data_IF_023597186937
#
_entry.id   IF_023597186937
#
_cell.length_a   1.000
_cell.length_b   1.000
_cell.length_c   1.000
_cell.angle_alpha   90.00
_cell.angle_beta   90.00
_cell.angle_gamma   90.00
#
_symmetry.space_group_name_H-M   'P 1'
#
loop_
_entity.id
_entity.type
_entity.pdbx_description
1 polymer ?
#
# COMPACT_ATOMS: atom_id res chain seq x y z
N UNK A 1 5.51 20.49 16.69
CA UNK A 1 6.74 20.13 17.35
C UNK A 1 6.71 18.89 18.11
N UNK A 2 7.18 18.10 17.52
CA UNK A 2 6.95 16.66 18.30
C UNK A 2 7.82 15.80 17.44
N UNK A 3 9.11 15.83 17.33
CA UNK A 3 9.63 14.39 16.54
C UNK A 3 9.74 13.69 17.17
N UNK A 4 8.88 12.30 16.73
CA UNK A 4 9.59 10.74 17.02
C UNK A 4 10.30 10.79 16.25
N UNK A 5 11.87 10.97 16.88
CA UNK A 5 13.25 10.09 16.96
C UNK A 5 12.78 8.57 17.96
N UNK A 6 11.75 8.15 17.06
CA UNK A 6 12.77 6.18 17.38
C UNK A 6 13.73 6.27 17.50
N UNK A 7 14.51 6.35 18.20
CA UNK A 7 16.27 5.98 18.64
C UNK A 7 15.83 4.55 19.09
N UNK A 8 16.49 3.30 17.92
CA UNK A 8 15.77 1.96 17.89
C UNK A 8 16.83 1.74 19.03
N UNK A 9 16.84 0.56 19.87
CA UNK A 9 17.42 0.32 20.82
C UNK A 9 18.90 -0.68 19.66
N UNK A 10 19.69 -0.13 20.18
CA UNK A 10 21.35 -1.55 19.90
C UNK A 10 20.63 -2.86 19.85
N UNK A 11 19.44 -2.93 20.21
CA UNK A 11 19.23 -4.80 20.30
C UNK A 11 17.95 -5.32 19.22
N UNK A 12 18.14 -4.37 18.04
CA UNK A 12 17.09 -5.01 17.39
C UNK A 12 18.01 -4.88 16.07
N UNK A 13 18.20 -6.56 15.77
CA UNK A 13 18.90 -7.05 14.61
C UNK A 13 18.41 -6.01 13.05
N UNK A 14 19.39 -6.10 12.11
CA UNK A 14 19.26 -5.23 10.84
C UNK A 14 18.21 -5.89 10.36
N UNK A 15 17.83 -7.14 9.81
CA UNK A 15 16.55 -7.49 8.87
C UNK A 15 15.90 -6.59 9.40
N UNK A 16 15.20 -6.79 11.27
CA UNK A 16 14.03 -6.33 11.75
C UNK A 16 13.99 -4.96 11.79
N UNK A 17 15.13 -4.32 11.57
CA UNK A 17 15.40 -2.41 11.38
C UNK A 17 14.47 -2.19 10.05
N UNK A 18 15.37 -2.98 9.11
CA UNK A 18 14.96 -2.96 7.72
C UNK A 18 13.22 -3.03 7.14
N UNK A 19 12.81 -4.56 7.69
CA UNK A 19 11.59 -4.30 6.92
C UNK A 19 10.94 -3.22 7.84
N UNK A 20 11.05 -3.19 8.99
CA UNK A 20 9.92 -1.91 9.66
C UNK A 20 10.43 -0.47 8.83
N UNK A 21 12.11 -0.17 8.42
CA UNK A 21 12.13 0.81 7.75
C UNK A 21 10.97 1.27 6.27
N UNK A 22 11.12 -0.03 5.52
CA UNK A 22 10.61 -0.42 4.34
C UNK A 22 8.87 -0.71 4.64
N UNK A 23 8.37 -0.25 5.82
CA UNK A 23 7.12 -0.01 5.63
C UNK A 23 5.86 -0.33 4.57
N UNK A 24 6.06 1.32 3.72
CA UNK A 24 5.38 1.20 2.89
C UNK A 24 5.47 0.60 1.99
N UNK A 25 6.54 -0.45 1.63
CA UNK A 25 6.34 -1.21 0.50
C UNK A 25 5.50 -2.56 0.80
N UNK A 26 5.20 -2.45 2.41
CA UNK A 26 4.46 -3.84 2.68
C UNK A 26 3.23 -3.85 2.34
N UNK A 27 2.56 -2.52 2.23
CA UNK A 27 1.30 -1.95 2.23
C UNK A 27 1.23 -1.90 0.72
N UNK A 28 1.86 -1.70 -0.49
CA UNK A 28 2.09 -1.41 -1.77
C UNK A 28 1.87 -3.02 -2.09
N UNK A 29 2.96 -4.03 -1.14
CA UNK A 29 2.67 -5.40 -1.55
C UNK A 29 1.00 -5.75 -1.34
N UNK A 30 0.55 -5.67 -0.06
CA UNK A 30 -0.82 -6.03 0.02
C UNK A 30 -1.93 -5.76 -0.67
N UNK A 31 -1.62 -4.34 -0.81
CA UNK A 31 -2.71 -3.76 -1.95
C UNK A 31 -2.33 -3.41 -3.64
N UNK A 32 -1.87 -4.34 -3.91
CA UNK A 32 -1.66 -4.62 -5.40
C UNK A 32 -3.27 -5.23 -5.54
N UNK A 33 -3.14 -5.25 -7.13
CA UNK A 33 -4.47 -5.94 -7.65
C UNK A 33 -4.52 -7.39 -7.38
N UNK A 34 -3.45 -8.25 -7.67
CA UNK A 34 -3.00 -9.62 -7.55
C UNK A 34 -3.31 -10.04 -6.12
N UNK A 35 -2.99 -9.68 -5.24
CA UNK A 35 -2.69 -10.03 -3.75
C UNK A 35 -4.25 -9.58 -3.28
N UNK A 36 -5.11 -8.61 -3.52
CA UNK A 36 -6.57 -8.11 -3.01
C UNK A 36 -7.42 -9.20 -4.27
N UNK A 37 -7.28 -9.53 -4.97
CA UNK A 37 -7.99 -10.65 -5.73
C UNK A 37 -7.66 -12.28 -4.61
N UNK A 38 -6.30 -12.24 -4.79
CA UNK A 38 -6.10 -13.35 -4.20
C UNK A 38 -6.26 -13.67 -2.95
N UNK A 39 -6.71 -12.67 -2.26
CA UNK A 39 -7.38 -12.61 -0.61
C UNK A 39 -8.80 -12.70 -1.13
N UNK A 40 -9.44 -12.31 -1.85
CA UNK A 40 -10.79 -12.33 -1.82
C UNK A 40 -11.46 -13.60 -2.75
N UNK A 41 -9.97 -14.58 -3.00
CA UNK A 41 -10.77 -15.83 -3.65
C UNK A 41 -11.20 -15.70 -5.13
N UNK A 42 -10.76 -14.33 -5.49
CA UNK A 42 -11.39 -13.96 -6.83
C UNK A 42 -10.49 -13.79 -7.78
N UNK A 43 -9.35 -14.18 -7.72
CA UNK A 43 -8.07 -14.25 -8.45
C UNK A 43 -8.85 -15.17 -9.52
N UNK A 44 -8.33 -15.11 -11.08
CA UNK A 44 -8.53 -15.66 -11.99
C UNK A 44 -7.02 -16.95 -12.05
N UNK A 45 -7.30 -18.21 -11.78
CA UNK A 45 -7.07 -19.49 -11.75
C UNK A 45 -5.74 -19.40 -12.20
N UNK A 46 -5.59 -18.70 -14.01
CA UNK A 46 -3.98 -18.61 -14.69
C UNK A 46 -3.62 -17.81 -14.47
N UNK A 47 -3.92 -16.79 -13.72
CA UNK A 47 -2.99 -15.43 -13.36
C UNK A 47 -2.09 -16.10 -12.17
N UNK A 48 -2.82 -16.81 -10.89
CA UNK A 48 -2.33 -17.29 -10.06
C UNK A 48 -1.21 -18.70 -10.51
N UNK A 49 -1.88 -19.79 -11.49
CA UNK A 49 -0.72 -20.79 -12.11
C UNK A 49 0.89 -19.30 -12.54
N UNK A 50 0.42 -18.68 -13.53
CA UNK A 50 1.50 -18.24 -13.68
C UNK A 50 2.67 -17.66 -13.08
N UNK A 51 1.97 -16.70 -11.97
CA UNK A 51 2.48 -16.44 -10.47
C UNK A 51 3.76 -17.32 -9.91
N UNK A 52 3.08 -18.58 -9.41
CA UNK A 52 3.78 -19.39 -8.82
C UNK A 52 4.07 -20.36 -9.90
N UNK A 53 4.57 -20.12 -11.49
CA UNK A 53 5.33 -20.84 -12.24
C UNK A 53 6.82 -20.17 -12.15
N UNK A 54 6.75 -18.83 -12.06
CA UNK A 54 8.07 -17.55 -12.10
C UNK A 54 8.79 -18.72 -10.60
N UNK A 55 8.65 -19.36 -9.93
CA UNK A 55 9.17 -19.43 -8.73
C UNK A 55 10.23 -20.50 -9.41
N UNK A 56 10.49 -21.32 -10.44
CA UNK A 56 11.28 -22.10 -10.67
C UNK A 56 12.48 -21.39 -11.12
N UNK A 57 12.40 -20.13 -11.24
CA UNK A 57 13.75 -18.76 -12.03
C UNK A 57 14.22 -18.64 -10.50
N UNK A 58 12.90 -18.03 -9.91
CA UNK A 58 14.09 -17.61 -8.53
C UNK A 58 14.71 -18.48 -7.55
N UNK A 59 14.04 -20.00 -7.81
CA UNK A 59 14.64 -21.01 -6.93
C UNK A 59 16.09 -21.60 -7.54
N UNK A 60 15.85 -21.52 -8.76
CA UNK A 60 17.46 -21.37 -9.41
C UNK A 60 18.65 -20.44 -9.04
N UNK A 61 18.03 -19.25 -9.40
CA UNK A 61 18.53 -18.02 -8.62
C UNK A 61 19.26 -18.11 -7.62
N UNK A 62 18.61 -18.54 -6.48
CA UNK A 62 18.47 -18.61 -5.15
C UNK A 62 19.04 -19.71 -4.78
N UNK A 63 19.58 -20.91 -5.57
CA UNK A 63 20.26 -21.80 -5.14
C UNK A 63 21.52 -21.57 -5.66
N UNK A 64 21.87 -20.82 -7.18
CA UNK A 64 23.46 -20.16 -7.07
C UNK A 64 23.66 -18.57 -6.19
N UNK A 65 22.75 -18.45 -5.99
CA UNK A 65 23.71 -17.19 -5.02
C UNK A 65 23.91 -17.97 -3.52
N UNK A 66 22.78 -18.77 -2.90
CA UNK A 66 23.64 -19.29 -1.88
C UNK A 66 24.74 -20.56 -1.92
N UNK A 67 24.99 -21.08 -3.27
CA UNK A 67 26.86 -21.49 -3.58
C UNK A 67 27.36 -20.03 -3.36
N UNK A 68 27.03 -19.44 -3.94
CA UNK A 68 28.32 -18.15 -3.73
C UNK A 68 28.48 -18.09 -2.81
N UNK A 69 27.29 -17.08 -1.38
CA UNK A 69 27.42 -17.21 -0.77
C UNK A 69 28.50 -17.85 0.78
N UNK A 70 27.95 -18.99 -0.33
CA UNK A 70 28.74 -20.26 0.94
C UNK A 70 30.16 -20.23 0.57
N UNK A 71 30.68 -20.15 -0.76
CA UNK A 71 32.30 -20.09 -1.07
C UNK A 71 32.97 -18.75 -0.83
N UNK A 72 32.15 -17.62 -0.23
CA UNK A 72 32.42 -16.68 0.38
C UNK A 72 32.47 -16.23 1.77
N UNK A 73 31.53 -16.72 3.04
CA UNK A 73 31.09 -16.76 4.26
C UNK A 73 32.79 -17.79 4.34
N UNK A 74 33.23 -17.08 5.70
CA UNK A 74 34.39 -17.19 6.39
C UNK A 74 34.67 -18.79 7.47
N UNK A 75 33.30 -18.13 8.44
CA UNK A 75 32.92 -19.38 9.28
C UNK A 75 32.20 -20.46 9.10
N UNK A 76 32.62 -22.19 9.38
CA UNK A 76 32.15 -23.12 8.88
C UNK A 76 30.99 -23.51 9.49
N UNK A 77 30.11 -22.54 10.76
CA UNK A 77 28.69 -22.52 10.77
C UNK A 77 27.75 -22.00 9.91
N UNK A 78 28.28 -20.49 9.71
CA UNK A 78 27.45 -19.82 8.94
C UNK A 78 27.61 -20.74 7.39
N UNK A 79 28.89 -21.25 6.45
CA UNK A 79 28.81 -21.89 5.59
C UNK A 79 27.65 -23.11 5.86
N UNK A 80 27.76 -23.95 6.74
CA UNK A 80 26.91 -24.79 7.29
C UNK A 80 24.93 -24.76 7.14
N UNK A 81 24.95 -23.26 8.00
CA UNK A 81 23.89 -22.61 7.81
C UNK A 81 23.44 -22.22 6.02
N UNK A 82 24.09 -21.79 5.74
CA UNK A 82 24.15 -21.44 4.13
C UNK A 82 23.51 -22.39 3.36
N UNK A 83 24.26 -23.53 3.70
CA UNK A 83 24.49 -25.28 2.76
C UNK A 83 22.79 -25.76 2.99
N UNK A 84 22.70 -25.25 4.53
CA UNK A 84 21.17 -26.03 4.96
C UNK A 84 20.02 -25.24 3.88
N UNK A 85 20.20 -24.15 3.85
CA UNK A 85 19.22 -23.02 3.38
C UNK A 85 19.03 -23.44 1.68
N UNK A 86 20.53 -23.66 1.47
CA UNK A 86 20.47 -24.34 -0.43
C UNK A 86 19.61 -25.43 -0.45
N UNK A 87 20.15 -26.35 0.58
CA UNK A 87 19.51 -27.63 0.47
C UNK A 87 18.05 -27.68 0.66
N UNK A 88 17.18 -26.87 0.96
CA UNK A 88 15.69 -26.24 1.07
C UNK A 88 15.37 -25.73 -0.01
N UNK A 89 15.79 -25.22 -0.62
CA UNK A 89 15.68 -24.41 -2.21
C UNK A 89 15.87 -25.29 -2.96
N UNK A 90 17.09 -26.43 -3.17
CA UNK A 90 16.88 -27.17 -3.99
C UNK A 90 16.23 -28.22 -4.23
N UNK A 91 15.87 -28.49 -2.88
CA UNK A 91 14.72 -29.64 -2.81
C UNK A 91 12.89 -28.79 -3.23
N UNK A 92 13.07 -27.65 -2.59
CA UNK A 92 11.54 -26.93 -3.55
C UNK A 92 11.67 -27.28 -5.14
N UNK A 93 12.64 -26.84 -5.36
CA UNK A 93 12.76 -26.71 -7.00
C UNK A 93 12.30 -28.12 -7.87
N UNK A 94 12.99 -29.16 -6.91
CA UNK A 94 13.12 -30.78 -7.74
C UNK A 94 11.46 -30.97 -6.97
N UNK A 95 10.70 -30.56 -6.40
CA UNK A 95 9.47 -31.07 -5.74
C UNK A 95 8.09 -30.02 -6.64
N UNK A 96 8.88 -29.22 -7.75
CA UNK A 96 7.68 -27.98 -7.37
C UNK A 96 6.53 -28.35 -8.39
N UNK A 97 6.61 -29.17 -9.47
CA UNK A 97 5.87 -29.75 -9.99
C UNK A 97 4.54 -30.73 -9.38
N UNK A 98 4.91 -31.25 -8.22
CA UNK A 98 4.43 -31.99 -7.40
C UNK A 98 3.77 -31.38 -6.06
N UNK A 99 4.33 -29.94 -5.77
CA UNK A 99 3.36 -28.90 -4.94
C UNK A 99 2.32 -28.38 -5.54
N UNK A 100 2.44 -28.20 -7.11
CA UNK A 100 1.22 -27.30 -7.85
C UNK A 100 0.27 -28.22 -7.83
N UNK A 101 0.95 -29.34 -7.89
CA UNK A 101 -0.81 -30.47 -8.04
C UNK A 101 -0.94 -30.70 -6.59
N UNK A 102 -0.40 -30.40 -5.99
CA UNK A 102 -0.76 -30.83 -4.43
C UNK A 102 -1.88 -29.78 -4.11
N UNK A 103 -1.59 -28.46 -4.83
CA UNK A 103 -2.11 -27.11 -4.64
C UNK A 103 -3.50 -27.30 -5.39
N UNK A 104 -3.74 -28.15 -6.28
CA UNK A 104 -4.61 -28.49 -7.35
C UNK A 104 -4.40 -27.76 -8.22
N UNK A 105 -3.79 -27.55 -8.95
CA UNK A 105 -3.39 -26.98 -10.32
C UNK A 105 -2.44 -28.08 -11.40
N UNK A 106 -2.50 -28.12 -12.48
CA UNK A 106 -1.40 -28.81 -13.58
C UNK A 106 0.01 -27.61 -13.87
N UNK A 107 1.08 -27.96 -13.15
CA UNK A 107 2.23 -27.11 -13.80
C UNK A 107 2.05 -27.37 -15.48
N UNK A 108 2.60 -26.09 -15.77
CA UNK A 108 2.80 -25.44 -17.21
C UNK A 108 3.66 -26.32 -18.22
N UNK A 109 3.58 -26.72 -18.88
CA UNK A 109 4.38 -27.27 -20.05
C UNK A 109 5.61 -26.75 -20.61
N UNK A 110 5.01 -25.07 -20.72
CA UNK A 110 6.73 -24.44 -20.87
C UNK A 110 6.28 -23.41 -20.02
N UNK A 111 6.92 -22.35 -19.85
CA UNK A 111 6.70 -21.30 -18.42
C UNK A 111 7.35 -19.84 -19.34
N UNK A 112 6.98 -18.89 -19.88
CA UNK A 112 7.67 -17.69 -20.47
C UNK A 112 8.35 -17.00 -19.25
N UNK A 113 8.95 -16.54 -18.66
CA UNK A 113 9.75 -15.95 -18.06
C UNK A 113 9.75 -14.08 -18.00
N UNK A 114 8.88 -14.18 -17.03
CA UNK A 114 8.27 -12.39 -16.92
C UNK A 114 9.62 -11.75 -16.75
N UNK A 115 9.51 -10.29 -16.98
CA UNK A 115 10.76 -9.29 -17.13
C UNK A 115 11.38 -8.82 -15.67
N UNK A 116 10.38 -9.02 -15.11
CA UNK A 116 10.04 -8.93 -13.50
C UNK A 116 11.38 -9.74 -12.78
N UNK A 117 10.44 -10.76 -13.77
CA UNK A 117 11.36 -12.03 -12.99
C UNK A 117 12.96 -11.84 -13.25
N UNK A 118 12.93 -11.82 -14.60
CA UNK A 118 14.70 -11.66 -14.71
C UNK A 118 15.31 -9.94 -14.21
N UNK A 119 14.60 -9.19 -14.15
CA UNK A 119 15.13 -8.18 -13.26
C UNK A 119 15.68 -8.64 -11.95
N UNK A 120 14.71 -8.89 -11.13
CA UNK A 120 15.23 -9.65 -10.40
C UNK A 120 16.13 -10.23 -10.10
N UNK A 121 16.07 -11.96 -10.72
CA UNK A 121 17.00 -12.84 -10.51
C UNK A 121 18.17 -12.34 -10.89
N UNK A 122 18.55 -11.52 -12.14
CA UNK A 122 19.82 -11.06 -12.78
C UNK A 122 20.12 -10.20 -11.68
N UNK A 123 19.67 -8.91 -10.84
CA UNK A 123 20.37 -8.00 -9.80
C UNK A 123 20.59 -9.37 -8.25
N UNK A 124 20.00 -10.37 -7.91
CA UNK A 124 20.67 -11.14 -7.19
C UNK A 124 21.86 -11.72 -7.41
N UNK A 125 22.20 -11.99 -8.90
CA UNK A 125 23.14 -12.71 -9.48
C UNK A 125 24.57 -11.99 -9.15
N UNK A 126 24.31 -10.51 -9.87
CA UNK A 126 25.24 -9.20 -9.77
C UNK A 126 25.54 -9.21 -8.43
N UNK A 127 24.87 -9.08 -7.64
CA UNK A 127 24.72 -9.22 -6.32
C UNK A 127 25.70 -10.39 -5.68
N UNK A 128 25.29 -11.20 -5.56
CA UNK A 128 26.07 -12.50 -5.29
C UNK A 128 27.63 -12.60 -6.16
N UNK A 129 28.07 -12.49 -7.14
CA UNK A 129 29.01 -12.06 -7.56
C UNK A 129 29.58 -11.27 -7.39
N UNK A 130 29.29 -10.50 -6.00
CA UNK A 130 30.17 -8.73 -6.17
C UNK A 130 29.88 -7.66 -7.22
N UNK A 131 29.05 -7.89 -8.58
CA UNK A 131 28.89 -6.03 -8.81
C UNK A 131 27.76 -5.51 -8.21
N UNK A 132 28.51 -5.28 -6.88
CA UNK A 132 27.50 -4.11 -6.31
C UNK A 132 27.83 -2.49 -6.65
N UNK A 133 26.38 -1.93 -7.61
CA UNK A 133 26.66 -1.04 -8.01
C UNK A 133 27.11 -0.40 -8.77
N UNK A 134 26.85 0.45 -9.97
CA UNK A 134 27.36 1.20 -10.70
C UNK A 134 27.74 2.28 -10.73
N UNK A 135 29.34 2.98 -10.52
CA UNK A 135 30.44 3.64 -10.04
C UNK A 135 30.70 3.37 -8.40
N UNK A 136 31.67 3.39 -8.11
CA UNK A 136 32.84 2.92 -7.18
C UNK A 136 32.73 1.82 -6.02
N UNK A 137 31.88 0.82 -6.33
CA UNK A 137 32.38 -0.86 -5.36
C UNK A 137 32.05 -1.57 -5.94
N UNK A 138 33.25 -1.97 -6.97
CA UNK A 138 33.46 -2.88 -7.10
C UNK A 138 34.11 -4.00 -5.89
N UNK A 139 33.92 -4.26 -5.69
CA UNK A 139 34.64 -5.24 -4.52
C UNK A 139 35.82 -5.85 -5.37
N UNK A 140 37.21 -5.32 -5.21
CA UNK A 140 38.24 -5.75 -5.35
C UNK A 140 38.42 -6.96 -3.92
N UNK A 141 37.64 -8.23 -4.04
CA UNK A 141 38.20 -9.81 -3.21
C UNK A 141 39.88 -9.40 -3.27
N UNK A 142 39.98 -8.67 -1.68
CA UNK A 142 41.68 -8.77 -1.54
C UNK A 142 41.83 -9.57 -0.79
N UNK A 143 41.03 -9.68 0.66
CA UNK A 143 40.90 -10.60 1.94
C UNK A 143 40.03 -11.57 2.05
N UNK A 144 39.98 -12.34 2.73
CA UNK A 144 39.09 -13.01 3.42
C UNK A 144 37.68 -12.19 4.10
N UNK A 145 38.12 -11.38 4.79
CA UNK A 145 37.12 -10.21 5.64
C UNK A 145 35.73 -9.43 4.16
N UNK A 146 36.77 -9.16 3.36
CA UNK A 146 36.27 -8.73 2.45
C UNK A 146 35.04 -9.80 1.38
N UNK A 147 35.17 -10.85 1.79
CA UNK A 147 34.47 -12.15 1.16
C UNK A 147 33.47 -12.36 1.33
N UNK A 148 33.51 -12.16 3.19
CA UNK A 148 31.93 -12.43 3.99
C UNK A 148 30.99 -11.40 3.86
N UNK A 149 31.74 -10.24 3.71
CA UNK A 149 30.43 -9.09 3.36
C UNK A 149 29.60 -9.39 2.28
N UNK A 150 30.01 -10.36 1.23
CA UNK A 150 29.49 -10.69 -0.53
C UNK A 150 28.50 -11.67 0.19
N UNK A 151 28.73 -12.36 1.36
CA UNK A 151 27.67 -13.58 2.07
C UNK A 151 26.07 -12.58 2.69
N UNK A 152 26.69 -11.48 3.16
CA UNK A 152 25.67 -10.46 4.15
C UNK A 152 25.00 -9.76 2.82
N UNK A 153 25.36 -9.12 1.85
CA UNK A 153 24.52 -8.31 0.58
C UNK A 153 24.26 -9.46 -0.06
N UNK A 154 24.36 -10.57 -0.32
CA UNK A 154 23.82 -11.94 -1.12
C UNK A 154 22.48 -12.08 0.01
N UNK A 155 22.36 -12.31 1.22
CA UNK A 155 21.58 -12.62 2.07
C UNK A 155 20.64 -11.11 1.89
N UNK A 156 21.02 -10.11 2.04
CA UNK A 156 20.06 -8.88 2.26
C UNK A 156 19.42 -8.74 1.21
N UNK A 157 19.82 -9.00 -0.46
CA UNK A 157 19.08 -9.35 -1.34
C UNK A 157 17.96 -10.44 -1.59
N UNK A 158 18.24 -11.42 -0.73
CA UNK A 158 17.21 -12.48 -0.45
C UNK A 158 16.39 -12.81 0.60
N UNK A 159 16.49 -12.12 1.69
CA UNK A 159 15.93 -11.81 3.18
C UNK A 159 14.38 -11.27 2.65
N UNK A 160 13.88 -9.93 2.02
CA UNK A 160 13.02 -9.72 1.45
C UNK A 160 11.97 -10.46 1.14
N UNK A 161 12.12 -11.07 0.01
CA UNK A 161 11.01 -11.87 -0.84
C UNK A 161 10.75 -13.28 0.06
N UNK A 162 11.32 -13.55 0.95
CA UNK A 162 11.18 -14.71 1.96
C UNK A 162 9.81 -14.10 3.70
N UNK A 163 10.40 -12.90 3.39
CA UNK A 163 9.81 -12.12 4.82
C UNK A 163 8.03 -11.61 4.11
N UNK A 164 8.47 -11.38 3.08
CA UNK A 164 7.18 -10.45 2.40
C UNK A 164 6.04 -11.53 1.83
N UNK A 165 7.02 -12.79 1.62
CA UNK A 165 5.68 -14.14 1.24
C UNK A 165 4.60 -14.62 2.41
N UNK A 166 5.72 -14.49 3.70
CA UNK A 166 4.85 -14.91 4.91
C UNK A 166 4.28 -13.86 5.43
N UNK A 167 4.75 -12.50 5.43
CA UNK A 167 3.60 -11.48 5.99
C UNK A 167 2.50 -11.66 5.34
N UNK A 168 2.33 -10.79 3.69
CA UNK A 168 1.27 -11.39 2.75
C UNK A 168 0.05 -12.60 2.97
N UNK A 169 0.64 -14.46 3.38
CA UNK A 169 -0.02 -14.98 3.21
C UNK A 169 -0.49 -15.26 4.89
N UNK A 170 0.15 -14.58 6.23
CA UNK A 170 -0.72 -14.47 6.96
C UNK A 170 -1.75 -13.26 6.77
N UNK A 171 -1.45 -12.44 6.71
CA UNK A 171 -2.20 -11.20 6.87
C UNK A 171 -3.74 -12.07 5.50
N UNK A 172 -4.10 -12.22 4.78
CA UNK A 172 -5.14 -12.94 4.30
C UNK A 172 -5.49 -13.95 4.65
N UNK A 173 -4.81 -15.44 5.18
CA UNK A 173 -5.18 -16.28 6.43
C UNK A 173 -5.82 -15.74 7.70
N UNK A 174 -5.42 -14.15 8.05
CA UNK A 174 -6.04 -13.69 8.90
C UNK A 174 -7.43 -12.80 8.83
N UNK A 175 -7.84 -12.70 7.45
CA UNK A 175 -9.06 -12.63 6.93
C UNK A 175 -9.88 -14.17 6.14
N UNK A 176 -9.68 -14.93 6.28
CA UNK A 176 -9.86 -16.26 5.86
C UNK A 176 -11.06 -16.93 6.98
N UNK A 177 -11.96 -17.43 6.18
CA UNK A 177 -12.96 -18.28 7.44
C UNK A 177 -12.05 -19.46 7.43
N UNK A 178 -11.82 -20.09 8.22
CA UNK A 178 -11.20 -21.16 8.51
C UNK A 178 -11.88 -22.65 7.88
N UNK A 179 -13.25 -22.02 7.66
CA UNK A 179 -14.19 -23.72 7.26
C UNK A 179 -14.39 -23.24 6.10
N UNK A 180 -14.23 -22.31 4.98
CA UNK A 180 -14.04 -22.09 3.87
C UNK A 180 -13.13 -22.93 2.87
N UNK A 181 -13.97 -24.40 2.98
CA UNK A 181 -13.11 -25.47 1.96
C UNK A 181 -13.02 -24.35 0.31
N UNK A 182 -13.79 -23.77 -0.04
CA UNK A 182 -13.95 -23.39 -1.45
C UNK A 182 -12.80 -22.56 -2.04
N UNK A 183 -12.13 -21.97 -1.33
CA UNK A 183 -10.94 -21.11 -1.80
C UNK A 183 -9.52 -22.14 -2.49
N UNK A 184 -9.51 -22.38 -3.47
CA UNK A 184 -8.81 -23.19 -4.22
C UNK A 184 -7.20 -22.48 -3.78
N UNK A 185 -6.91 -21.39 -3.28
CA UNK A 185 -5.86 -20.75 -3.06
C UNK A 185 -5.27 -21.53 -1.85
N UNK A 186 -6.09 -21.74 -0.98
CA UNK A 186 -6.03 -22.48 0.99
C UNK A 186 -4.44 -23.05 0.86
N UNK A 187 -4.61 -24.16 0.06
CA UNK A 187 -3.58 -24.84 -0.07
C UNK A 187 -1.70 -24.13 0.24
N UNK A 188 -1.65 -23.51 -0.71
CA UNK A 188 -0.76 -23.02 -1.49
C UNK A 188 -0.32 -21.65 0.02
N UNK A 189 -1.22 -21.08 0.56
CA UNK A 189 -1.27 -19.79 1.37
C UNK A 189 -1.00 -20.83 2.84
N UNK A 190 -1.59 -21.62 2.93
CA UNK A 190 -0.81 -22.71 4.45
C UNK A 190 0.87 -22.80 3.81
N UNK A 191 1.17 -23.56 2.71
CA UNK A 191 2.50 -23.69 2.33
C UNK A 191 3.34 -22.58 2.90
N UNK A 192 3.13 -21.49 2.66
CA UNK A 192 3.93 -19.90 3.14
C UNK A 192 3.71 -19.39 4.20
N UNK A 193 2.36 -19.50 5.32
CA UNK A 193 2.01 -19.47 6.50
C UNK A 193 2.80 -20.73 7.59
N UNK A 194 3.29 -21.41 7.13
CA UNK A 194 3.57 -22.54 7.77
C UNK A 194 4.68 -22.21 9.24
N UNK A 195 4.86 -22.76 9.79
CA UNK A 195 6.20 -22.98 10.59
C UNK A 195 7.82 -23.01 10.22
N UNK A 196 7.38 -24.35 9.61
CA UNK A 196 8.49 -23.95 8.50
C UNK A 196 8.75 -23.26 7.36
N UNK A 197 7.98 -22.49 6.70
CA UNK A 197 8.23 -21.58 5.86
C UNK A 197 8.95 -20.14 7.22
N UNK A 198 8.01 -19.88 7.62
CA UNK A 198 8.50 -19.33 8.92
C UNK A 198 10.36 -19.45 9.40
N UNK A 199 10.27 -20.53 9.57
CA UNK A 199 11.65 -20.79 10.15
C UNK A 199 12.48 -20.75 9.21
N UNK A 200 12.43 -20.65 7.85
CA UNK A 200 13.41 -20.77 6.89
C UNK A 200 13.82 -18.86 6.86
N UNK A 201 12.29 -17.96 6.54
CA UNK A 201 12.80 -16.69 6.81
C UNK A 201 13.68 -16.20 8.28
N UNK A 202 13.23 -16.21 8.82
CA UNK A 202 14.05 -16.33 10.09
C UNK A 202 15.45 -17.03 10.26
N UNK A 203 15.75 -17.69 9.76
CA UNK A 203 17.02 -18.47 9.67
C UNK A 203 17.87 -17.62 8.90
N UNK A 204 17.14 -17.07 7.55
CA UNK A 204 18.13 -15.83 6.61
C UNK A 204 18.14 -14.61 7.18
N UNK A 205 17.26 -14.20 8.11
CA UNK A 205 17.56 -13.20 8.98
C UNK A 205 18.44 -12.89 10.06
N UNK A 206 18.55 -14.18 10.57
CA UNK A 206 19.17 -14.12 11.74
C UNK A 206 21.07 -14.23 11.30
N UNK A 207 21.04 -14.75 10.48
CA UNK A 207 21.70 -15.18 10.11
C UNK A 207 22.61 -13.56 8.85
N UNK A 208 21.65 -12.85 8.44
CA UNK A 208 21.80 -11.68 7.83
C UNK A 208 22.40 -10.79 8.94
N UNK A 209 21.60 -10.62 10.15
CA UNK A 209 21.84 -10.15 11.44
C UNK A 209 23.39 -10.79 11.64
N UNK A 210 23.93 -11.43 12.11
CA UNK A 210 25.05 -12.20 12.38
C UNK A 210 26.28 -11.73 11.46
N UNK A 211 26.02 -11.85 10.29
CA UNK A 211 27.23 -11.11 9.09
C UNK A 211 27.24 -9.81 9.53
N UNK A 212 26.38 -9.30 9.64
CA UNK A 212 26.36 -7.68 9.41
C UNK A 212 26.97 -7.18 10.89
N UNK A 213 27.10 -7.58 11.80
CA UNK A 213 27.82 -7.23 13.20
C UNK A 213 29.49 -6.85 12.66
N UNK A 214 30.23 -7.58 11.95
CA UNK A 214 31.75 -7.00 11.29
C UNK A 214 31.44 -6.06 10.31
N UNK A 215 30.40 -5.48 9.92
CA UNK A 215 30.73 -4.85 8.73
C UNK A 215 30.60 -3.04 9.46
N UNK A 216 31.20 -2.35 8.59
CA UNK A 216 31.05 -0.50 8.96
C UNK A 216 29.83 0.04 8.62
N UNK A 217 30.26 0.86 8.57
CA UNK A 217 28.67 2.06 8.42
C UNK A 217 28.22 2.12 7.47
N UNK A 218 29.36 2.33 6.68
CA UNK A 218 29.28 2.32 4.85
C UNK A 218 28.74 1.28 4.04
N UNK A 219 29.35 -0.14 4.86
CA UNK A 219 28.71 -0.99 4.20
C UNK A 219 27.40 -1.82 4.39
N UNK A 220 27.11 -1.65 5.93
CA UNK A 220 25.52 -1.36 6.70
C UNK A 220 24.88 -0.82 5.28
N UNK A 221 25.25 0.60 4.73
CA UNK A 221 24.28 1.40 3.85
C UNK A 221 24.46 0.69 2.42
N UNK A 222 25.27 -0.33 2.10
CA UNK A 222 25.13 -1.27 0.83
C UNK A 222 23.94 -2.35 1.07
N UNK A 223 24.18 -3.15 2.72
CA UNK A 223 23.14 -3.49 2.77
C UNK A 223 21.89 -3.44 3.11
N UNK A 224 21.48 -2.09 3.29
CA UNK A 224 20.29 -1.23 3.11
C UNK A 224 19.63 -1.24 1.88
N UNK A 225 20.78 -0.60 1.08
CA UNK A 225 20.33 -0.23 -0.19
C UNK A 225 19.82 -1.22 -1.24
N UNK A 226 20.79 -2.83 -0.96
CA UNK A 226 20.14 -3.83 -1.56
C UNK A 226 19.21 -4.38 -0.92
N UNK A 227 19.01 -4.41 0.38
CA UNK A 227 17.40 -5.05 0.89
C UNK A 227 16.77 -4.25 -0.17
N UNK A 228 16.61 -2.73 0.29
CA UNK A 228 15.66 -1.54 -0.72
C UNK A 228 15.39 -2.24 -2.01
N UNK A 229 16.29 -2.17 -3.04
CA UNK A 229 16.45 -2.89 -4.02
C UNK A 229 15.60 -4.09 -4.26
N UNK A 230 16.19 -5.52 -3.72
CA UNK A 230 15.45 -6.42 -3.58
C UNK A 230 13.57 -6.37 -3.04
N UNK A 231 13.20 -5.67 -2.49
CA UNK A 231 11.69 -4.79 -1.71
C UNK A 231 10.94 -4.40 -3.09
N UNK A 232 11.88 -3.10 -3.74
CA UNK A 232 11.40 -2.93 -5.03
C UNK A 232 11.26 -3.95 -6.22
N UNK A 233 11.91 -4.60 -6.30
CA UNK A 233 12.19 -5.59 -7.38
C UNK A 233 10.78 -6.67 -6.80
N UNK A 234 10.51 -6.98 -5.82
CA UNK A 234 9.36 -7.64 -5.40
C UNK A 234 7.99 -7.32 -5.90
N UNK A 235 7.66 -5.67 -5.42
CA UNK A 235 6.99 -5.23 -5.75
C UNK A 235 6.70 -4.82 -7.61
N UNK A 236 7.84 -4.98 -7.96
CA UNK A 236 7.64 -5.04 -9.27
C UNK A 236 7.32 -6.08 -10.18
N UNK A 237 7.70 -7.48 -9.21
CA UNK A 237 6.98 -8.52 -9.97
C UNK A 237 5.49 -8.77 -9.27
N UNK A 238 5.28 -8.50 -8.22
CA UNK A 238 3.82 -8.34 -7.54
C UNK A 238 2.85 -7.80 -8.54
N UNK A 239 3.46 -6.80 -8.54
CA UNK A 239 2.69 -5.43 -10.01
C UNK A 239 2.82 -6.10 -11.16
N UNK A 240 3.47 -6.70 -11.74
CA UNK A 240 3.57 -7.23 -13.18
C UNK A 240 2.55 -8.36 -13.13
N UNK A 241 2.32 -9.04 -12.11
CA UNK A 241 0.91 -10.30 -11.97
C UNK A 241 -0.15 -9.88 -12.82
N UNK A 242 -0.67 -11.05 -14.04
CA UNK A 242 -1.61 -10.31 -14.87
C UNK A 242 -3.05 -10.37 -13.64
N UNK A 243 -3.76 -9.23 -13.65
CA UNK A 243 -5.36 -9.86 -13.10
C UNK A 243 -6.05 -9.08 -14.21
N UNK A 244 -7.17 -10.27 -14.65
CA UNK A 244 -8.09 -9.54 -15.62
C UNK A 244 -9.67 -9.80 -14.75
N UNK A 245 -9.68 -9.70 -14.05
CA UNK A 245 -11.01 -9.47 -13.13
C UNK A 245 -10.99 -7.64 -12.64
N UNK A 246 -12.17 -7.47 -12.70
CA UNK A 246 -12.52 -5.77 -12.36
C UNK A 246 -12.18 -5.73 -10.71
N UNK A 247 -11.20 -4.64 -10.69
CA UNK A 247 -10.79 -4.95 -9.02
C UNK A 247 -10.79 -3.61 -8.38
N UNK A 248 -10.87 -3.24 -7.50
CA UNK A 248 -11.07 -1.92 -6.46
C UNK A 248 -10.18 -1.94 -5.60
N UNK A 249 -8.62 -1.09 -5.85
CA UNK A 249 -7.64 -0.97 -4.70
C UNK A 249 -7.14 -0.32 -4.53
N UNK A 250 -6.90 0.52 -3.38
CA UNK A 250 -6.04 1.92 -3.18
C UNK A 250 -5.34 2.13 -3.48
N UNK A 251 -4.65 3.29 -4.63
CA UNK A 251 -4.23 3.61 -5.85
C UNK A 251 -3.23 4.66 -5.72
N UNK A 252 -1.84 4.20 -5.27
CA UNK A 252 -1.08 4.74 -4.60
C UNK A 252 0.50 4.64 -5.52
N UNK A 253 0.68 4.13 -6.74
CA UNK A 253 1.60 4.00 -7.76
C UNK A 253 0.80 3.89 -9.12
N UNK A 254 1.04 4.75 -10.06
CA UNK A 254 1.19 4.90 -11.90
C UNK A 254 1.72 3.76 -12.10
N UNK A 255 1.41 2.70 -12.31
CA UNK A 255 2.07 1.73 -13.17
C UNK A 255 1.92 1.87 -14.90
N UNK A 256 2.71 2.59 -15.75
CA UNK A 256 2.73 2.48 -17.05
C UNK A 256 2.30 1.12 -17.69
N UNK A 257 1.28 0.33 -17.11
CA UNK A 257 0.80 -0.71 -18.56
C UNK A 257 -0.05 0.17 -19.40
N UNK A 258 0.07 0.48 -20.70
CA UNK A 258 -0.79 0.48 -21.41
C UNK A 258 -1.97 0.39 -21.74
N UNK A 259 -2.56 -0.92 -21.15
CA UNK A 259 -3.65 -1.81 -21.38
C UNK A 259 -4.88 -1.49 -19.84
N UNK A 260 -4.03 -1.25 -19.03
CA UNK A 260 -5.05 -0.62 -17.72
C UNK A 260 -5.98 0.42 -18.04
N UNK A 261 -7.55 -0.32 -17.57
CA UNK A 261 -8.44 0.85 -17.68
C UNK A 261 -8.65 1.24 -16.67
N UNK A 262 -8.17 2.33 -15.90
CA UNK A 262 -8.24 2.94 -14.78
C UNK A 262 -9.71 3.98 -14.29
N UNK A 263 -10.29 3.67 -13.64
CA UNK A 263 -10.93 4.69 -12.82
C UNK A 263 -10.67 4.66 -11.10
N UNK A 264 -10.13 6.40 -11.61
CA UNK A 264 -9.72 6.41 -10.40
C UNK A 264 -10.81 7.24 -9.46
N UNK A 265 -11.23 6.90 -8.10
CA UNK A 265 -12.10 7.77 -7.51
C UNK A 265 -10.96 8.24 -6.12
N UNK A 266 -11.43 10.02 -6.25
CA UNK A 266 -10.51 10.58 -4.12
C UNK A 266 -11.55 11.55 -3.82
N UNK A 267 -11.29 11.28 -2.61
CA UNK A 267 -12.42 11.73 -1.98
C UNK A 267 -10.83 13.29 -1.70
N UNK A 268 -11.76 14.43 -1.94
CA UNK A 268 -11.10 15.86 -2.07
C UNK A 268 -10.67 16.41 -0.80
N UNK A 269 -11.74 16.01 0.17
CA UNK A 269 -11.44 16.55 1.44
C UNK A 269 -10.75 15.74 2.62
N UNK A 270 -11.08 14.45 2.66
CA UNK A 270 -9.93 13.93 3.64
C UNK A 270 -8.73 13.67 2.82
N UNK A 271 -8.94 13.32 1.42
CA UNK A 271 -7.40 12.61 1.07
C UNK A 271 -6.80 13.99 0.33
N UNK A 272 -7.18 15.17 -0.27
CA UNK A 272 -6.58 15.95 -1.37
C UNK A 272 -6.21 17.27 0.01
N UNK A 273 -7.44 17.96 0.85
CA UNK A 273 -7.13 18.96 1.34
C UNK A 273 -6.52 18.83 2.74
N UNK A 274 -5.30 19.43 3.16
CA UNK A 274 -4.97 19.81 4.55
C UNK A 274 -5.50 20.41 5.72
N UNK A 275 -6.90 21.57 5.06
CA UNK A 275 -7.65 22.20 5.66
C UNK A 275 -9.09 21.99 5.12
N UNK A 276 -10.17 21.66 6.03
CA UNK A 276 -11.43 21.70 5.69
C UNK A 276 -11.84 22.89 4.84
N UNK A 277 -12.43 22.17 3.66
CA UNK A 277 -12.74 23.66 2.53
C UNK A 277 -13.67 23.76 2.99
N UNK A 278 -14.98 23.46 3.73
CA UNK A 278 -16.01 24.03 4.32
C UNK A 278 -15.93 24.77 5.08
N UNK A 279 -15.35 25.07 5.88
CA UNK A 279 -14.93 26.08 7.09
C UNK A 279 -13.93 26.77 6.42
N UNK A 280 -13.25 26.59 5.03
CA UNK A 280 -12.79 27.58 4.34
C UNK A 280 -14.16 28.42 3.33
N UNK A 281 -15.13 28.30 3.12
CA UNK A 281 -15.95 28.76 2.83
C UNK A 281 -17.05 29.21 3.59
N UNK A 282 -16.85 28.93 4.71
CA UNK A 282 -17.83 29.67 5.84
C UNK A 282 -16.65 30.89 6.41
N UNK A 283 -15.75 30.80 5.95
CA UNK A 283 -14.28 32.12 6.47
C UNK A 283 -14.57 32.87 5.55
N UNK A 284 -14.72 32.92 3.78
CA UNK A 284 -14.59 33.29 2.75
C UNK A 284 -16.20 34.64 3.01
N UNK A 285 -17.23 33.49 3.23
CA UNK A 285 -18.36 34.20 4.00
C UNK A 285 -18.55 35.48 4.74
N UNK A 286 -17.89 35.25 5.78
CA UNK A 286 -17.12 36.12 7.28
C UNK A 286 -16.98 37.20 6.41
N UNK A 287 -15.66 36.96 5.54
CA UNK A 287 -15.14 38.27 5.02
C UNK A 287 -15.77 38.83 4.20
N UNK A 288 -16.80 38.25 3.07
CA UNK A 288 -17.42 39.09 2.25
C UNK A 288 -18.88 39.79 2.93
N UNK A 289 -19.13 39.34 4.07
CA UNK A 289 -20.37 40.32 4.52
C UNK A 289 -19.33 41.40 5.50
N UNK A 290 -18.71 41.45 6.19
CA UNK A 290 -17.65 42.34 6.21
C UNK A 290 -17.84 43.42 5.31
N UNK A 291 -16.86 43.17 4.28
CA UNK A 291 -16.40 44.09 3.09
C UNK A 291 -17.76 44.90 2.16
N UNK A 292 -19.32 44.46 2.26
CA UNK A 292 -20.15 44.58 1.04
C UNK A 292 -20.97 45.25 2.10
N UNK A 293 -21.59 45.38 3.24
CA UNK A 293 -22.62 45.84 3.93
C UNK A 293 -22.79 47.35 4.49
N UNK A 294 -23.13 48.07 3.57
CA UNK A 294 -24.19 49.30 4.75
C UNK A 294 -25.39 49.30 5.15
N UNK A 295 -26.42 49.05 5.90
CA UNK A 295 -25.64 48.69 6.93
C UNK A 295 -25.70 47.37 7.19
N UNK A 296 -24.16 47.41 8.27
CA UNK A 296 -24.15 45.89 8.16
C UNK A 296 -24.91 44.71 8.42
N UNK A 297 -24.95 43.79 7.86
CA UNK A 297 -25.32 42.44 9.03
C UNK A 297 -23.93 41.98 9.42
N UNK A 298 -24.71 41.83 10.86
CA UNK A 298 -23.26 41.81 11.82
C UNK A 298 -22.22 40.87 11.23
N UNK A 299 -21.35 40.65 11.36
CA UNK A 299 -20.44 39.63 11.63
C UNK A 299 -20.28 38.41 12.44
N UNK A 300 -21.14 39.07 13.62
CA UNK A 300 -21.24 37.88 14.00
C UNK A 300 -22.07 37.09 14.34
N UNK A 301 -22.73 37.42 13.45
CA UNK A 301 -24.39 36.86 13.30
C UNK A 301 -24.17 35.49 12.15
N UNK A 302 -23.48 35.43 11.21
CA UNK A 302 -22.74 34.44 10.37
C UNK A 302 -22.00 33.98 10.77
N UNK A 303 -20.84 34.12 11.90
CA UNK A 303 -20.49 33.08 13.00
C UNK A 303 -20.87 32.42 13.76
N UNK A 304 -21.63 33.05 14.20
CA UNK A 304 -22.85 32.43 15.36
C UNK A 304 -23.72 31.07 14.35
N UNK A 305 -24.29 31.82 13.28
CA UNK A 305 -25.15 30.94 12.69
C UNK A 305 -24.22 29.42 11.82
N UNK A 306 -23.00 29.36 11.38
CA UNK A 306 -22.16 28.83 11.35
C UNK A 306 -21.78 27.89 11.99
N UNK A 307 -21.74 28.43 13.30
CA UNK A 307 -21.24 27.35 14.28
C UNK A 307 -22.26 26.91 14.95
N UNK A 308 -23.54 27.08 14.59
CA UNK A 308 -24.65 26.61 15.72
C UNK A 308 -24.77 25.14 14.33
N UNK A 309 -24.73 25.64 13.14
CA UNK A 309 -25.62 24.55 11.87
C UNK A 309 -24.28 23.53 12.05
N UNK A 310 -23.12 23.80 12.10
CA UNK A 310 -21.95 22.59 12.51
C UNK A 310 -22.13 21.93 13.87
N UNK A 311 -22.02 22.43 14.65
CA UNK A 311 -22.52 21.36 16.35
C UNK A 311 -23.92 20.52 16.06
N UNK A 312 -24.81 21.30 15.58
CA UNK A 312 -26.13 20.65 15.10
C UNK A 312 -25.45 19.51 14.09
N UNK A 313 -24.91 19.25 12.93
CA UNK A 313 -24.62 18.38 12.52
C UNK A 313 -23.58 17.23 12.89
N UNK A 314 -22.72 17.86 13.52
CA UNK A 314 -22.14 17.06 14.63
C UNK A 314 -22.44 16.30 15.14
N UNK A 315 -23.59 16.95 16.32
CA UNK A 315 -24.50 16.16 16.59
C UNK A 315 -25.63 15.27 16.09
N UNK A 316 -25.75 15.01 14.95
CA UNK A 316 -27.20 14.19 14.17
C UNK A 316 -26.27 13.03 13.81
N UNK A 317 -25.40 12.98 12.99
CA UNK A 317 -24.12 12.62 12.19
C UNK A 317 -23.87 11.82 14.03
N UNK A 318 -23.33 11.65 14.88
CA UNK A 318 -23.23 11.28 15.74
C UNK A 318 -24.19 10.61 16.35
N UNK A 319 -25.66 10.55 16.84
CA UNK A 319 -26.48 10.31 17.13
C UNK A 319 -26.54 8.63 15.83
N UNK A 320 -26.87 9.25 14.48
CA UNK A 320 -26.72 8.15 13.12
C UNK A 320 -26.00 7.55 13.46
N UNK A 321 -24.20 7.68 13.55
CA UNK A 321 -23.30 6.36 13.71
C UNK A 321 -23.36 5.49 14.81
N UNK A 322 -24.42 6.25 15.73
CA UNK A 322 -24.60 5.77 16.99
C UNK A 322 -26.09 4.42 16.80
N UNK A 323 -26.54 4.91 16.16
CA UNK A 323 -27.62 3.86 15.93
C UNK A 323 -27.33 2.95 14.68
N UNK A 324 -27.26 3.53 13.74
CA UNK A 324 -26.40 2.15 12.77
C UNK A 324 -24.68 1.04 13.17
N UNK A 325 -24.13 1.81 14.36
CA UNK A 325 -23.19 0.92 14.71
C UNK A 325 -23.33 -0.29 15.42
N UNK A 326 -23.55 -1.14 15.44
CA UNK A 326 -23.59 -2.20 16.77
C UNK A 326 -23.20 -1.97 18.06
N UNK A 327 -23.82 -2.44 18.99
CA UNK A 327 -23.59 -1.41 20.55
C UNK A 327 -22.43 -2.92 20.72
N UNK A 328 -21.44 -2.43 21.29
CA UNK A 328 -20.35 -3.01 22.08
C UNK A 328 -20.73 -3.38 23.21
N UNK A 329 -22.13 -3.54 23.53
CA UNK A 329 -22.33 -4.20 24.85
C UNK A 329 -22.37 -5.17 25.40
N UNK A 330 -22.07 -6.54 24.49
CA UNK A 330 -21.53 -8.19 25.16
C UNK A 330 -20.12 -7.63 25.43
N UNK A 331 -19.50 -7.51 26.58
CA UNK A 331 -18.35 -7.85 27.15
C UNK A 331 -17.56 -9.58 26.82
N UNK A 332 -17.23 -9.66 26.25
CA UNK A 332 -15.98 -10.72 26.19
C UNK A 332 -16.18 -11.86 25.01
N UNK A 333 -17.41 -11.58 24.08
CA UNK A 333 -17.30 -11.71 22.31
C UNK A 333 -17.55 -10.66 21.81
N UNK A 334 -15.87 -10.49 21.08
CA UNK A 334 -15.95 -10.29 19.58
C UNK A 334 -17.03 -11.08 18.70
N UNK A 335 -18.05 -10.33 18.17
CA UNK A 335 -19.21 -10.93 17.46
C UNK A 335 -18.31 -11.56 16.51
N UNK A 336 -18.11 -12.78 16.02
CA UNK A 336 -18.10 -13.46 14.85
C UNK A 336 -19.13 -13.32 13.88
N UNK A 337 -18.79 -11.95 13.56
CA UNK A 337 -19.44 -11.28 12.21
C UNK A 337 -19.37 -12.00 11.08
N UNK A 338 -20.40 -12.74 11.12
CA UNK A 338 -20.82 -13.98 9.98
C UNK A 338 -20.41 -13.69 8.64
N UNK A 339 -19.66 -12.67 7.90
CA UNK A 339 -19.57 -11.68 6.69
C UNK A 339 -19.88 -10.89 6.92
N UNK A 340 -19.61 -9.84 5.49
CA UNK A 340 -20.19 -8.48 5.57
C UNK A 340 -21.91 -8.90 5.03
N UNK A 341 -22.67 -8.30 5.88
CA UNK A 341 -23.84 -7.78 6.20
C UNK A 341 -24.30 -6.41 5.14
N UNK A 342 -24.53 -6.77 3.55
CA UNK A 342 -24.71 -5.93 2.95
C UNK A 342 -25.31 -4.93 2.65
N UNK A 343 -27.25 -5.87 3.38
CA UNK A 343 -28.06 -5.13 2.99
C UNK A 343 -28.29 -4.48 4.42
N UNK A 344 -27.49 -4.63 5.55
CA UNK A 344 -27.60 -3.55 6.90
C UNK A 344 -26.65 -2.36 6.62
N UNK A 345 -25.50 -2.79 5.59
CA UNK A 345 -24.34 -1.56 5.40
C UNK A 345 -25.78 -0.61 4.21
N UNK A 346 -26.25 -1.00 3.43
CA UNK A 346 -27.00 -0.46 2.74
C UNK A 346 -27.74 0.66 3.38
N UNK A 347 -28.33 -0.16 4.23
CA UNK A 347 -29.73 0.94 5.14
C UNK A 347 -29.19 1.85 6.20
N UNK A 348 -27.77 1.26 6.55
CA UNK A 348 -26.98 2.24 7.32
C UNK A 348 -26.51 3.55 6.65
N UNK A 349 -25.93 3.36 5.39
CA UNK A 349 -25.94 4.32 4.19
C UNK A 349 -27.01 5.53 3.69
N UNK A 350 -28.10 4.88 3.86
CA UNK A 350 -29.20 5.62 3.21
C UNK A 350 -29.51 6.77 4.56
N UNK A 351 -29.64 5.82 6.20
CA UNK A 351 -30.00 6.50 7.33
C UNK A 351 -28.64 8.15 7.65
N UNK A 352 -27.10 7.86 7.13
CA UNK A 352 -26.37 8.51 6.80
C UNK A 352 -26.62 9.73 5.43
N UNK A 353 -27.18 9.58 4.76
CA UNK A 353 -27.45 10.27 3.52
C UNK A 353 -29.01 10.79 4.01
N UNK A 354 -29.76 10.56 4.71
CA UNK A 354 -30.55 11.18 5.13
C UNK A 354 -30.06 12.62 5.92
N UNK A 355 -29.14 12.46 6.94
CA UNK A 355 -28.18 13.42 8.21
C UNK A 355 -28.34 14.35 6.72
N UNK A 356 -27.18 13.85 5.79
CA UNK A 356 -26.47 14.46 4.98
C UNK A 356 -27.39 15.70 4.05
N UNK A 357 -28.98 15.43 3.80
CA UNK A 357 -29.54 15.67 2.91
C UNK A 357 -30.51 17.03 3.68
N UNK A 358 -30.41 16.68 5.08
CA UNK A 358 -31.24 17.64 6.31
C UNK A 358 -30.22 19.14 6.33
N UNK A 359 -28.77 18.49 7.08
CA UNK A 359 -27.67 19.17 7.47
C UNK A 359 -27.67 20.29 5.66
N UNK A 360 -27.90 19.98 4.61
CA UNK A 360 -27.43 20.97 3.27
C UNK A 360 -28.50 21.99 3.15
N UNK A 361 -29.91 21.29 4.00
CA UNK A 361 -31.18 21.69 3.49
C UNK A 361 -31.38 23.26 4.46
N UNK A 362 -30.91 23.12 5.58
CA UNK A 362 -30.45 24.31 6.77
C UNK A 362 -29.43 25.01 6.24
N UNK A 363 -28.19 24.53 5.78
CA UNK A 363 -27.34 25.31 5.30
C UNK A 363 -27.33 26.74 4.21
N UNK A 364 -28.57 25.65 3.07
CA UNK A 364 -29.06 26.70 2.39
C UNK A 364 -29.93 27.65 2.76
N UNK A 365 -30.78 27.00 3.88
CA UNK A 365 -32.01 27.75 4.49
C UNK A 365 -31.59 29.04 5.30
N UNK A 366 -30.79 28.79 5.89
CA UNK A 366 -29.87 29.72 6.30
C UNK A 366 -29.27 30.87 5.45
N UNK A 367 -29.20 30.45 4.39
CA UNK A 367 -28.30 31.70 3.79
C UNK A 367 -26.88 32.36 4.13
N UNK A 368 -26.47 31.34 4.82
CA UNK A 368 -25.02 32.36 5.54
C UNK A 368 -23.88 32.18 4.60
N UNK A 369 -24.27 31.32 3.15
CA UNK A 369 -22.99 31.82 2.16
C UNK A 369 -23.30 32.55 1.12
N UNK A 370 -24.34 33.44 1.35
CA UNK A 370 -24.66 34.38 0.16
C UNK A 370 -23.99 35.81 0.67
N UNK A 371 -23.76 35.90 -0.41
CA UNK A 371 -22.85 36.91 -0.98
C UNK A 371 -21.72 36.29 -1.20
N UNK A 372 -20.83 35.25 -1.37
CA UNK A 372 -20.01 34.83 -2.10
C UNK A 372 -19.38 35.35 -2.62
N UNK A 373 -18.19 35.87 -3.49
CA UNK A 373 -18.36 35.84 -4.89
C UNK A 373 -17.04 35.37 -5.46
N UNK A 374 -17.58 34.67 -7.02
CA UNK A 374 -16.72 33.61 -7.74
C UNK A 374 -15.02 33.89 -7.65
N UNK A 375 -14.65 35.19 -7.91
CA UNK A 375 -13.65 35.46 -8.40
C UNK A 375 -12.69 34.76 -6.87
N UNK A 376 -13.48 35.46 -5.16
CA UNK A 376 -12.64 34.97 -4.10
C UNK A 376 -12.54 33.40 -4.01
N UNK A 377 -13.64 32.77 -4.17
CA UNK A 377 -13.77 31.34 -4.38
C UNK A 377 -12.77 31.01 -5.20
N UNK A 378 -12.60 31.01 -6.26
CA UNK A 378 -11.37 30.81 -7.52
C UNK A 378 -9.99 30.71 -6.62
N UNK A 379 -9.83 31.96 -5.95
CA UNK A 379 -8.56 32.65 -5.19
C UNK A 379 -7.95 31.91 -4.49
N UNK A 380 -9.06 31.48 -3.41
CA UNK A 380 -8.85 30.30 -2.08
C UNK A 380 -8.77 28.86 -3.08
N UNK A 381 -8.89 28.57 -4.14
CA UNK A 381 -9.18 27.29 -4.50
C UNK A 381 -7.43 26.97 -4.62
N UNK A 382 -7.08 28.12 -5.74
CA UNK A 382 -6.12 28.15 -5.82
C UNK A 382 -4.75 28.41 -5.13
N UNK A 383 -5.16 28.74 -3.51
CA UNK A 383 -4.22 28.91 -2.70
C UNK A 383 -4.54 27.71 -1.50
N UNK A 384 -5.29 26.85 -1.97
CA UNK A 384 -5.28 25.62 -1.29
C UNK A 384 -4.65 24.70 -0.61
N UNK A 385 -3.41 24.44 0.33
CA UNK A 385 -3.06 23.81 0.93
C UNK A 385 -3.35 22.45 0.82
N UNK A 386 -2.53 21.58 -0.22
CA UNK A 386 -2.88 19.73 -0.19
C UNK A 386 -1.64 19.04 0.89
N UNK A 387 -2.21 17.74 1.14
CA UNK A 387 -1.25 17.21 1.94
C UNK A 387 -0.31 17.00 0.96
N UNK A 388 0.55 16.62 1.85
CA UNK A 388 2.13 16.62 1.38
C UNK A 388 2.06 15.36 -0.09
N UNK A 389 2.65 15.67 -1.25
CA UNK A 389 2.53 14.60 -2.49
C UNK A 389 1.61 14.94 -3.19
N UNK A 390 0.35 14.94 -2.81
CA UNK A 390 -1.30 14.87 -3.26
C UNK A 390 -1.01 15.90 -4.78
N UNK A 391 -0.56 17.05 -4.55
CA UNK A 391 -0.40 17.69 -6.07
C UNK A 391 -0.12 17.25 -7.10
N UNK A 392 1.18 16.85 -6.63
CA UNK A 392 2.01 15.89 -7.25
C UNK A 392 1.62 14.53 -7.98
N UNK A 393 1.04 13.68 -7.29
CA UNK A 393 0.59 13.11 -7.58
C UNK A 393 -0.72 12.52 -8.40
N UNK A 394 -1.72 13.61 -8.13
CA UNK A 394 -2.52 14.45 -9.34
C UNK A 394 -1.93 14.79 -10.62
N UNK A 395 -1.10 15.44 -10.51
CA UNK A 395 -0.40 15.98 -11.98
C UNK A 395 -0.05 14.81 -12.68
N UNK A 396 0.78 14.10 -12.38
CA UNK A 396 1.24 12.75 -12.65
C UNK A 396 0.74 12.25 -13.24
N UNK A 397 -0.46 11.93 -12.30
CA UNK A 397 -1.78 11.11 -13.32
C UNK A 397 -2.51 12.00 -14.31
N UNK A 398 -2.99 13.43 -14.51
CA UNK A 398 -2.99 14.03 -15.67
C UNK A 398 -2.16 14.05 -16.98
N UNK A 399 -0.72 14.39 -16.24
CA UNK A 399 0.16 13.70 -17.07
C UNK A 399 0.32 12.29 -17.86
N UNK A 400 0.27 11.55 -17.34
CA UNK A 400 0.10 10.43 -17.50
C UNK A 400 -0.64 9.83 -18.99
N UNK A 401 -0.41 9.90 -20.42
CA UNK A 401 -1.16 9.76 -21.69
C UNK A 401 -1.83 8.55 -21.57
N UNK A 402 -1.74 7.53 -20.44
CA UNK A 402 -1.90 5.95 -20.99
C UNK A 402 -2.68 5.58 -20.04
N UNK A 403 -3.90 4.62 -20.25
CA UNK A 403 -4.54 3.79 -19.58
C UNK A 403 -5.44 4.81 -18.14
N UNK A 404 -5.54 5.51 -18.31
CA UNK A 404 -6.89 6.73 -17.21
C UNK A 404 -7.47 6.72 -18.32
N UNK A 405 -8.95 6.20 -17.91
CA UNK A 405 -9.87 6.61 -18.10
C UNK A 405 -10.86 7.99 -17.87
N UNK A 406 -10.90 7.83 -16.45
CA UNK A 406 -11.77 8.53 -15.91
C UNK A 406 -10.89 8.95 -14.22
N UNK A 407 -10.92 10.20 -14.29
CA UNK A 407 -10.81 10.86 -12.20
C UNK A 407 -11.95 11.39 -11.53
N UNK A 408 -12.64 10.69 -10.85
CA UNK A 408 -14.11 11.20 -10.42
C UNK A 408 -13.56 11.98 -8.97
N UNK A 409 -13.53 13.03 -8.48
CA UNK A 409 -13.19 13.77 -7.37
C UNK A 409 -14.69 14.14 -6.55
N UNK A 410 -14.97 13.08 -4.96
CA UNK A 410 -15.49 12.95 -4.54
C UNK A 410 -15.89 14.04 -3.42
N UNK A 411 -16.61 14.71 -2.84
CA UNK A 411 -16.03 15.67 -2.03
C UNK A 411 -17.31 16.23 -1.13
N UNK A 412 -17.04 16.47 -0.20
CA UNK A 412 -18.43 17.13 0.68
C UNK A 412 -18.76 18.66 0.77
N UNK A 413 -18.02 19.08 0.28
CA UNK A 413 -17.50 20.75 -0.16
C UNK A 413 -18.86 21.40 -0.45
N UNK A 414 -19.38 22.46 -0.91
CA UNK A 414 -20.54 22.71 -1.46
C UNK A 414 -19.76 23.83 -2.20
N UNK A 415 -18.85 23.77 -3.42
CA UNK A 415 -18.32 24.61 -4.15
C UNK A 415 -17.49 23.79 -4.78
N UNK A 416 -17.53 23.23 -6.61
CA UNK A 416 -17.34 23.15 -7.81
C UNK A 416 -16.43 23.80 -8.00
N UNK A 417 -16.32 25.47 -8.08
CA UNK A 417 -15.60 26.14 -8.79
C UNK A 417 -14.17 26.01 -7.28
N UNK A 418 -14.29 26.00 -6.14
CA UNK A 418 -13.20 25.60 -5.02
C UNK A 418 -12.91 24.71 -5.80
N UNK A 419 -12.88 23.66 -5.82
CA UNK A 419 -12.50 22.23 -6.19
C UNK A 419 -11.87 22.73 -7.19
N UNK A 420 -12.83 22.84 -8.27
CA UNK A 420 -11.57 22.77 -9.97
C UNK A 420 -10.68 24.02 -10.09
N UNK A 421 -10.87 25.07 -9.47
CA UNK A 421 -9.86 25.67 -8.80
C UNK A 421 -8.54 25.59 -8.12
N UNK A 422 -8.84 24.05 -7.06
CA UNK A 422 -7.56 23.82 -6.42
C UNK A 422 -6.93 22.81 -7.59
N UNK A 423 -7.51 21.84 -8.00
CA UNK A 423 -7.12 20.71 -8.82
C UNK A 423 -6.34 21.55 -10.34
N UNK A 424 -6.51 22.35 -10.88
CA UNK A 424 -6.64 23.23 -11.54
C UNK A 424 -6.83 22.08 -13.20
N UNK A 425 -6.93 22.97 -13.98
CA UNK A 425 -8.42 22.18 -15.35
C UNK A 425 -7.83 21.27 -15.79
N UNK A 426 -8.88 19.82 -15.74
CA UNK A 426 -8.47 19.21 -16.57
C UNK A 426 -9.12 17.73 -16.11
N UNK A 427 -9.96 17.95 -14.89
CA UNK A 427 -10.76 16.54 -13.90
C UNK A 427 -12.23 16.87 -14.07
N UNK A 428 -12.47 15.90 -14.06
CA UNK A 428 -14.00 15.86 -14.31
C UNK A 428 -14.81 15.07 -13.09
N UNK A 429 -15.28 16.36 -12.52
CA UNK A 429 -16.05 16.35 -11.08
C UNK A 429 -17.77 15.86 -10.88
N UNK A 430 -17.69 14.93 -10.33
CA UNK A 430 -18.52 14.30 -10.20
C UNK A 430 -19.47 15.16 -8.75
N UNK A 431 -19.62 15.77 -8.73
CA UNK A 431 -21.00 16.50 -7.85
C UNK A 431 -22.24 15.55 -7.71
N UNK A 432 -22.37 15.13 -6.62
CA UNK A 432 -23.87 14.46 -6.45
C UNK A 432 -24.64 15.73 -6.73
N UNK A 433 -25.90 15.57 -7.51
CA UNK A 433 -26.84 16.21 -7.54
C UNK A 433 -27.48 17.15 -6.57
N UNK A 434 -26.64 18.25 -6.03
CA UNK A 434 -27.61 19.25 -4.88
C UNK A 434 -28.24 19.81 -5.80
N UNK A 435 -29.51 19.25 -5.81
CA UNK A 435 -30.73 20.07 -6.11
C UNK A 435 -30.85 21.49 -4.86
N UNK A 436 -30.63 23.07 -5.98
CA UNK A 436 -30.93 24.55 -5.53
C UNK A 436 -29.59 24.89 -5.09
#
# INVERSE_FOLDING_TARGET
MGSLELEGSDEEGIAKRLWNKFKNERALALYSPFVVCLASGALDPNAFLHCISQDVYFLQAFAQAYELAEEYADDEEDKEAIVKLRKRVLKRLRNQDELIREWGFEPPKENDCNNATVKYTEFLMETASGKVGGEKFSVKIVTPFEKTKLAAYTLSAISPCMRIYSFISKEIQALLNLDDTENIYKKWLNSLSSQKFEASASSIEDLLDKLSISLTGEELDVVERLYHRAMKLELEFIWSQPVVQQTIVPFSRIHNSAEDNLIIFCDFDLTCTAIDSSALLAELAIIAATNVSEPPVPSTDIRTTWNNLFEQYVEEYRQCIESITPSEADGDKSPQVEGLDYEGLCKALEQISDVEKSATSRVVDSTVLRGLNLAEIRRAGERLTFQDGCRRFLQDIMESKSSMKEVHVLSYCWSGDLIKSALQSGITLYLPPKKG
#
